data_IF_667938846539
#
_entry.id   IF_667938846539
#
_cell.length_a   1.000
_cell.length_b   1.000
_cell.length_c   1.000
_cell.angle_alpha   90.00
_cell.angle_beta   90.00
_cell.angle_gamma   90.00
#
_symmetry.space_group_name_H-M   'P 1'
#
loop_
_entity.id
_entity.type
_entity.pdbx_description
1 polymer ?
#
# COMPACT_ATOMS: atom_id res chain seq x y z
N UNK A 1 -4.21 5.70 -14.02
CA UNK A 1 -4.94 6.13 -12.36
C UNK A 1 -5.71 5.39 -12.17
N UNK A 2 -5.49 4.09 -11.19
CA UNK A 2 -6.26 2.80 -11.10
C UNK A 2 -6.51 3.60 -9.18
N UNK A 3 -7.98 2.81 -9.07
CA UNK A 3 -8.29 2.81 -7.59
C UNK A 3 -7.50 1.04 -7.01
N UNK A 4 -7.11 1.15 -6.11
CA UNK A 4 -6.66 -0.62 -6.09
C UNK A 4 -6.84 -0.72 -3.86
N UNK A 5 -7.36 -2.06 -4.16
CA UNK A 5 -7.84 -2.27 -2.54
C UNK A 5 -7.02 -3.99 -2.49
N UNK A 6 -5.95 -3.48 -1.32
CA UNK A 6 -5.08 -4.68 -1.47
C UNK A 6 -4.95 -5.44 -0.08
N UNK A 7 -5.42 -6.57 0.20
CA UNK A 7 -5.35 -6.76 1.58
C UNK A 7 -4.07 -7.40 2.05
N UNK A 8 -3.41 -7.74 3.01
CA UNK A 8 -2.38 -8.89 3.55
C UNK A 8 -0.53 -7.81 3.29
N UNK A 9 -0.81 -6.16 3.14
CA UNK A 9 0.33 -5.72 2.80
C UNK A 9 1.27 -5.01 3.46
N UNK A 10 0.80 -5.25 4.94
CA UNK A 10 1.64 -4.40 5.86
C UNK A 10 3.19 -4.74 6.04
N UNK A 11 3.42 -5.79 5.13
CA UNK A 11 4.86 -6.52 4.93
C UNK A 11 5.33 -7.35 3.50
N UNK A 12 5.76 -8.23 3.29
CA UNK A 12 6.10 -9.13 1.97
C UNK A 12 5.48 -8.54 0.47
N UNK A 13 5.54 -9.15 -0.03
CA UNK A 13 5.22 -8.14 -1.50
C UNK A 13 4.40 -7.89 -1.66
N UNK A 14 3.00 -7.88 -0.55
CA UNK A 14 2.06 -6.59 -0.99
C UNK A 14 2.64 -5.28 -0.41
N UNK A 15 3.80 -5.27 0.06
CA UNK A 15 4.08 -3.73 0.86
C UNK A 15 5.14 -2.94 -0.42
N UNK A 16 5.83 -3.73 -0.80
CA UNK A 16 6.15 -3.66 -2.29
C UNK A 16 5.57 -3.41 -3.19
N UNK A 17 4.37 -4.37 -3.63
CA UNK A 17 3.85 -3.83 -4.92
C UNK A 17 3.12 -2.68 -4.23
N UNK A 18 2.42 -2.07 -3.10
CA UNK A 18 1.97 -1.05 -2.70
C UNK A 18 2.86 0.18 -3.02
N UNK A 19 4.49 0.32 -2.40
CA UNK A 19 5.37 1.15 -3.22
C UNK A 19 5.12 1.56 -4.50
N UNK A 20 5.41 0.57 -5.36
CA UNK A 20 5.32 0.73 -6.42
C UNK A 20 4.23 1.13 -7.18
N UNK A 21 2.56 0.93 -6.65
CA UNK A 21 1.78 1.23 -7.46
C UNK A 21 1.51 2.80 -7.08
N UNK A 22 2.08 3.17 -6.02
CA UNK A 22 1.92 4.51 -5.31
C UNK A 22 2.75 5.50 -6.31
N UNK A 23 4.15 5.09 -6.25
CA UNK A 23 4.62 5.56 -7.29
C UNK A 23 4.23 6.01 -8.48
N UNK A 24 3.58 5.12 -8.90
CA UNK A 24 3.02 4.58 -10.46
C UNK A 24 1.68 5.66 -10.56
N UNK A 25 1.22 6.46 -9.70
CA UNK A 25 0.40 7.30 -9.21
C UNK A 25 -1.04 7.19 -9.44
N UNK A 26 -1.38 5.60 -8.99
CA UNK A 26 -2.39 4.87 -8.74
C UNK A 26 -2.65 5.33 -6.58
N UNK A 27 -4.36 5.53 -6.68
CA UNK A 27 -5.11 5.45 -5.04
C UNK A 27 -4.69 4.08 -4.36
N UNK A 28 -4.14 3.89 -3.57
CA UNK A 28 -4.20 2.46 -2.75
C UNK A 28 -4.61 2.20 -1.29
N UNK A 29 -5.56 1.54 -1.15
CA UNK A 29 -5.90 1.43 0.18
C UNK A 29 -5.60 -0.22 0.83
N UNK A 30 -4.90 -0.41 1.52
CA UNK A 30 -4.49 -1.23 2.40
C UNK A 30 -5.07 -2.29 3.48
N UNK A 31 -5.42 -3.10 4.02
CA UNK A 31 -6.02 -3.57 4.84
C UNK A 31 -5.18 -5.42 5.23
N UNK A 32 -4.67 -4.52 6.15
CA UNK A 32 -4.12 -5.91 7.11
C UNK A 32 -4.74 -5.24 8.88
N UNK A 33 -4.17 -6.55 9.71
CA UNK A 33 -4.00 -6.95 11.45
C UNK A 33 -3.33 -5.44 11.33
N UNK A 34 -2.57 -5.72 11.06
CA UNK A 34 -1.16 -4.32 11.72
C UNK A 34 -1.01 -3.14 10.42
N UNK A 35 -0.58 -1.95 10.89
CA UNK A 35 -0.60 -0.90 9.66
C UNK A 35 0.66 -0.47 10.18
N UNK A 36 1.34 -0.61 11.15
CA UNK A 36 2.36 0.17 11.49
C UNK A 36 3.80 -0.09 10.14
N UNK A 37 4.09 -0.38 9.11
CA UNK A 37 4.78 -0.42 8.26
C UNK A 37 4.29 0.58 7.34
N UNK A 38 2.81 0.66 7.10
CA UNK A 38 2.37 1.25 5.73
C UNK A 38 2.28 3.06 6.52
N UNK A 39 2.83 3.35 7.23
CA UNK A 39 2.83 4.46 7.86
C UNK A 39 3.45 5.60 6.75
N UNK A 40 4.70 5.33 6.50
CA UNK A 40 5.87 5.57 5.61
C UNK A 40 5.59 5.59 4.04
N UNK A 41 4.13 4.79 3.63
CA UNK A 41 4.14 5.24 2.40
C UNK A 41 2.79 6.21 2.66
N UNK A 42 2.24 6.43 3.44
CA UNK A 42 0.97 7.36 3.60
C UNK A 42 1.77 8.66 3.02
N UNK A 43 1.35 9.35 2.17
CA UNK A 43 1.97 10.43 1.53
C UNK A 43 0.75 11.73 1.80
N UNK A 44 0.84 12.64 2.56
CA UNK A 44 0.20 13.51 2.98
C UNK A 44 -0.56 14.20 1.55
#
# INVERSE_FOLDING_TARGET
MANIIITGANQGIGYYFTEQALKDGNKVAVLDVETDKLEVLAQA
#
